data_IF_006796968313
#
_entry.id   IF_006796968313
#
_cell.length_a   1.000
_cell.length_b   1.000
_cell.length_c   1.000
_cell.angle_alpha   90.00
_cell.angle_beta   90.00
_cell.angle_gamma   90.00
#
_symmetry.space_group_name_H-M   'P 1'
#
loop_
_entity.id
_entity.type
_entity.pdbx_description
1 polymer ?
#
# COMPACT_ATOMS: atom_id res chain seq x y z
N UNK A 1 17.05 -7.76 0.13
CA UNK A 1 16.77 -7.93 1.79
C UNK A 1 15.87 -6.75 1.94
N UNK A 2 14.74 -6.78 2.76
CA UNK A 2 14.06 -5.79 3.29
C UNK A 2 14.98 -4.88 4.33
N UNK A 3 15.58 -3.66 4.31
CA UNK A 3 15.25 -2.69 5.25
C UNK A 3 14.45 -2.40 6.19
N UNK A 4 14.49 -2.77 7.46
CA UNK A 4 13.89 -2.34 8.44
C UNK A 4 13.09 -1.09 8.85
N UNK A 5 14.73 -0.14 8.78
CA UNK A 5 14.45 1.55 9.41
C UNK A 5 13.97 2.11 8.00
N UNK A 6 14.26 2.04 7.07
CA UNK A 6 13.83 2.33 5.75
C UNK A 6 12.50 2.30 5.41
N UNK A 7 11.74 0.83 5.46
CA UNK A 7 10.48 0.59 5.45
C UNK A 7 9.32 1.50 6.88
N UNK A 8 10.29 1.71 8.29
CA UNK A 8 9.26 2.41 8.55
C UNK A 8 9.60 3.93 8.09
N UNK A 9 10.97 4.44 7.77
CA UNK A 9 10.17 5.62 7.32
C UNK A 9 9.46 5.98 6.03
N UNK A 10 9.35 4.93 4.98
CA UNK A 10 8.27 5.23 4.24
C UNK A 10 7.12 4.90 4.52
N UNK A 11 6.59 4.12 5.42
CA UNK A 11 5.74 3.59 6.14
C UNK A 11 5.11 4.69 7.31
N UNK A 12 6.00 5.91 7.81
CA UNK A 12 5.84 7.00 8.15
C UNK A 12 5.05 7.75 7.14
N UNK A 13 5.73 7.94 5.47
CA UNK A 13 5.35 8.93 4.61
C UNK A 13 4.02 8.98 4.59
N UNK A 14 3.49 7.55 4.18
CA UNK A 14 1.84 6.89 3.98
C UNK A 14 1.44 7.43 5.12
N UNK A 15 1.84 7.55 6.42
CA UNK A 15 0.95 7.50 7.42
C UNK A 15 0.54 9.66 7.16
N UNK A 16 1.98 10.25 7.27
CA UNK A 16 1.52 11.41 7.11
C UNK A 16 0.59 11.79 5.66
N UNK A 17 1.22 11.62 4.65
CA UNK A 17 0.57 12.21 3.13
C UNK A 17 -1.09 12.07 3.80
N UNK A 18 -1.35 10.67 4.25
CA UNK A 18 -2.66 10.49 4.60
C UNK A 18 -3.59 11.17 5.99
N UNK A 19 -2.51 12.25 6.79
CA UNK A 19 -2.81 12.57 7.85
C UNK A 19 -3.62 11.79 8.85
N UNK A 20 -2.64 10.33 9.32
CA UNK A 20 -3.28 9.23 10.04
C UNK A 20 -2.20 9.02 11.00
N UNK A 21 -2.48 9.32 12.05
CA UNK A 21 -1.72 9.04 13.06
C UNK A 21 -1.99 7.00 13.48
N UNK A 22 -0.80 6.80 14.15
CA UNK A 22 -0.57 5.23 14.56
C UNK A 22 -1.87 4.71 14.45
N UNK A 23 -2.58 4.94 15.68
CA UNK A 23 -4.13 4.30 16.30
C UNK A 23 -5.11 4.64 14.71
N UNK A 24 -5.05 5.67 13.77
CA UNK A 24 -6.15 5.69 12.85
C UNK A 24 -5.89 4.38 11.97
N UNK A 25 -4.32 4.73 11.55
CA UNK A 25 -3.25 3.84 10.38
C UNK A 25 -4.12 1.94 10.58
N UNK A 26 -4.15 1.77 11.59
CA UNK A 26 -4.05 0.09 12.18
C UNK A 26 -5.61 -0.16 12.29
N UNK A 27 -6.11 0.65 12.47
CA UNK A 27 -7.80 0.59 12.65
C UNK A 27 -8.41 0.61 10.74
N UNK A 28 -7.61 1.53 10.17
CA UNK A 28 -7.97 1.18 8.61
C UNK A 28 -7.46 0.33 8.22
N UNK A 29 -6.18 -0.64 8.49
CA UNK A 29 -6.04 -1.69 7.75
C UNK A 29 -6.08 -3.20 8.97
N UNK A 30 -7.46 -2.71 9.88
CA UNK A 30 -7.86 -3.46 10.70
C UNK A 30 -6.94 -4.65 11.21
N UNK A 31 -5.39 -3.90 11.71
CA UNK A 31 -4.65 -5.00 12.57
C UNK A 31 -4.51 -4.30 14.03
N UNK A 32 -4.06 -5.32 14.89
CA UNK A 32 -3.88 -4.74 16.18
C UNK A 32 -2.57 -2.85 16.10
N UNK A 33 -3.39 -2.40 16.83
CA UNK A 33 -2.03 -0.92 17.05
C UNK A 33 -0.81 -1.10 17.70
N UNK A 34 -0.56 -2.17 18.47
CA UNK A 34 0.68 -2.73 18.26
C UNK A 34 1.40 -3.38 17.30
N UNK A 35 1.03 -3.68 16.63
CA UNK A 35 1.69 -3.90 15.23
C UNK A 35 2.67 -2.69 14.48
N UNK A 36 1.43 -1.96 14.61
CA UNK A 36 2.10 -0.72 13.84
C UNK A 36 3.12 0.05 14.50
N UNK A 37 3.18 0.32 16.12
CA UNK A 37 4.20 0.63 16.81
C UNK A 37 5.37 0.17 16.70
N UNK A 38 5.32 -1.44 16.46
CA UNK A 38 6.52 -2.67 16.47
C UNK A 38 7.28 -2.29 15.40
N UNK A 39 6.52 -1.97 13.60
CA UNK A 39 6.96 -1.48 12.82
C UNK A 39 7.28 0.02 12.81
N UNK A 40 7.14 1.13 13.48
CA UNK A 40 7.57 2.33 13.45
C UNK A 40 9.03 1.99 14.41
N UNK A 41 8.81 1.19 15.19
CA UNK A 41 10.43 1.32 15.97
C UNK A 41 11.22 0.15 15.91
N UNK A 42 11.04 -0.17 14.69
CA UNK A 42 12.21 -1.19 13.75
C UNK A 42 12.01 -2.49 14.44
N UNK A 43 11.20 -2.97 15.97
CA UNK A 43 11.70 -4.15 16.42
C UNK A 43 11.35 -5.59 15.44
N UNK A 44 10.07 -5.28 14.44
CA UNK A 44 9.96 -6.14 13.84
C UNK A 44 9.69 -5.86 12.11
N UNK A 45 10.13 -7.24 11.48
CA UNK A 45 9.60 -6.97 10.25
C UNK A 45 7.78 -6.81 9.68
N UNK A 46 7.81 -6.49 8.61
CA UNK A 46 6.42 -6.59 8.23
C UNK A 46 6.39 -7.81 7.71
N UNK A 47 5.13 -8.12 7.84
CA UNK A 47 4.49 -9.54 7.30
C UNK A 47 3.69 -9.45 5.70
N UNK A 48 4.00 -10.35 4.82
CA UNK A 48 3.33 -10.54 3.75
C UNK A 48 2.06 -9.85 3.97
N UNK A 49 1.39 -9.99 4.72
CA UNK A 49 -0.18 -9.85 4.97
C UNK A 49 -0.63 -8.35 4.96
N UNK A 50 0.21 -7.78 6.13
CA UNK A 50 0.07 -6.35 6.41
C UNK A 50 0.40 -5.27 5.14
N UNK A 51 1.71 -5.86 4.38
CA UNK A 51 2.10 -5.51 2.80
C UNK A 51 1.01 -5.33 2.30
N UNK A 52 0.53 -6.65 1.95
CA UNK A 52 -0.81 -6.92 0.69
C UNK A 52 -2.24 -5.81 1.15
N UNK A 53 -2.36 -5.54 2.56
CA UNK A 53 -3.71 -4.96 2.83
C UNK A 53 -3.27 -3.73 2.73
N UNK A 54 -1.81 -3.02 3.30
CA UNK A 54 -1.22 -1.99 3.31
C UNK A 54 -1.52 -1.09 1.71
N UNK A 55 -0.58 -1.89 0.32
CA UNK A 55 -1.16 -1.53 -0.93
C UNK A 55 -2.70 -1.62 -1.63
N UNK A 56 -3.82 -2.33 -0.79
CA UNK A 56 -4.86 -2.87 -1.16
C UNK A 56 -5.27 -1.44 -0.63
N UNK A 57 -4.90 -1.45 0.40
CA UNK A 57 -5.86 0.20 1.26
C UNK A 57 -4.97 1.38 0.61
N UNK A 58 -4.02 1.37 0.42
CA UNK A 58 -3.31 2.88 -0.12
C UNK A 58 -2.91 2.51 -1.36
N UNK A 59 -3.92 2.74 -2.34
CA UNK A 59 -3.86 2.23 -3.91
C UNK A 59 -1.68 3.18 -4.54
N UNK A 60 -2.05 4.36 -3.94
CA UNK A 60 -0.88 5.18 -4.48
C UNK A 60 0.85 4.39 -3.32
N UNK A 61 0.48 3.46 -2.94
CA UNK A 61 1.41 2.36 -1.93
C UNK A 61 1.92 2.08 -3.17
N UNK A 62 3.31 1.97 -4.02
CA UNK A 62 3.90 0.96 -4.51
C UNK A 62 4.32 -0.13 -4.01
N UNK A 63 4.45 -1.33 -4.08
CA UNK A 63 5.34 -2.72 -3.94
C UNK A 63 6.61 -2.49 -3.49
N UNK A 64 7.17 -2.07 -4.94
CA UNK A 64 8.62 -1.67 -5.19
C UNK A 64 8.88 -0.79 -3.82
N UNK A 65 8.43 0.44 -4.00
CA UNK A 65 8.61 1.41 -3.57
C UNK A 65 8.63 1.32 -2.39
N UNK A 66 7.70 0.74 -1.25
CA UNK A 66 7.43 0.32 0.32
C UNK A 66 8.59 -0.57 0.86
N UNK A 67 8.95 -1.75 0.07
CA UNK A 67 9.90 -2.76 0.65
C UNK A 67 11.03 -2.51 -0.21
N UNK A 68 11.49 -1.78 -1.14
CA UNK A 68 12.91 -1.62 -1.64
C UNK A 68 13.42 -0.04 -1.92
N UNK A 69 12.47 0.99 -2.26
CA UNK A 69 12.52 1.85 -2.15
C UNK A 69 12.66 2.09 -3.35
N UNK A 70 12.67 1.94 -4.58
CA UNK A 70 12.38 1.70 -6.22
C UNK A 70 11.09 2.37 -6.64
N UNK A 71 11.04 3.27 -7.36
CA UNK A 71 10.03 4.01 -7.76
C UNK A 71 9.55 5.45 -7.33
N UNK A 72 8.31 5.73 -6.87
CA UNK A 72 7.94 7.04 -6.23
C UNK A 72 6.71 6.59 -5.56
N UNK A 73 6.36 7.35 -4.57
CA UNK A 73 5.12 7.59 -3.66
C UNK A 73 5.27 8.90 -3.67
N UNK A 74 4.19 9.72 -3.84
CA UNK A 74 2.78 8.91 -4.28
C UNK A 74 2.89 8.15 -5.75
N UNK A 75 2.54 6.78 -6.39
CA UNK A 75 2.75 6.25 -7.33
C UNK A 75 2.01 7.08 -8.75
N UNK A 76 2.37 7.95 -9.27
CA UNK A 76 2.14 8.37 -10.65
C UNK A 76 1.45 7.63 -11.27
N UNK A 77 -0.32 7.78 -11.51
CA UNK A 77 -1.12 6.96 -12.62
C UNK A 77 -0.09 6.72 -13.59
N UNK A 78 0.23 5.62 -14.00
CA UNK A 78 0.83 5.71 -15.79
C UNK A 78 -0.71 5.31 -16.32
N UNK A 79 -1.10 6.06 -16.60
CA UNK A 79 -2.54 6.11 -17.68
C UNK A 79 -2.79 4.91 -18.23
N UNK A 80 -1.58 4.41 -18.77
CA UNK A 80 -2.07 2.90 -19.58
C UNK A 80 -2.84 1.61 -18.34
N UNK A 81 -2.40 1.75 -17.34
CA UNK A 81 -2.95 0.68 -16.27
C UNK A 81 -4.75 0.97 -16.28
N UNK A 82 -4.84 2.17 -15.77
CA UNK A 82 -6.39 2.34 -15.63
C UNK A 82 -7.02 2.05 -16.62
N UNK A 83 -6.68 2.67 -17.89
CA UNK A 83 -6.84 2.31 -19.34
C UNK A 83 -7.52 0.80 -19.23
N UNK A 84 -6.45 -0.10 -18.78
CA UNK A 84 -6.55 -1.46 -18.86
C UNK A 84 -7.65 -2.34 -18.13
N UNK A 85 -7.92 -2.03 -16.60
CA UNK A 85 -8.81 -2.57 -16.08
C UNK A 85 -10.19 -1.63 -16.59
N UNK A 86 -10.45 -0.36 -17.64
CA UNK A 86 -11.59 -0.10 -17.49
C UNK A 86 -11.51 -1.13 -18.62
N UNK A 87 -11.22 -1.18 -19.65
CA UNK A 87 -11.11 -2.14 -21.21
C UNK A 87 -11.48 -3.41 -21.04
N UNK A 88 -11.11 -4.31 -19.90
CA UNK A 88 -11.31 -5.39 -19.49
C UNK A 88 -12.63 -5.57 -18.99
N UNK A 89 -13.33 -4.85 -18.05
CA UNK A 89 -14.51 -4.71 -17.66
C UNK A 89 -15.66 -4.05 -18.39
N UNK A 90 -15.16 -3.60 -19.56
CA UNK A 90 -16.42 -3.17 -20.68
C UNK A 90 -16.51 -4.76 -21.59
N UNK A 91 -15.35 -5.28 -21.97
CA UNK A 91 -14.98 -6.65 -22.41
C UNK A 91 -16.51 -7.98 -21.68
N UNK A 92 -15.80 -7.77 -20.60
CA UNK A 92 -16.54 -8.78 -20.12
C UNK A 92 -18.05 -8.15 -19.83
N UNK A 93 -18.61 -7.29 -19.67
CA UNK A 93 -19.79 -6.50 -19.99
C UNK A 93 -20.54 -6.63 -21.39
N UNK A 94 -19.65 -6.40 -22.23
CA UNK A 94 -20.46 -6.72 -23.78
C UNK A 94 -20.63 -8.07 -23.94
N UNK A 95 -19.86 -9.24 -23.73
CA UNK A 95 -19.95 -10.59 -23.98
C UNK A 95 -21.00 -11.56 -23.39
N UNK A 96 -21.86 -10.91 -21.24
CA UNK A 96 -22.60 -11.16 -21.44
C UNK A 96 -23.87 -10.67 -21.65
N UNK A 97 -24.34 -9.97 -22.86
CA UNK A 97 -25.60 -8.95 -22.80
C UNK A 97 -25.76 -9.66 -24.55
N UNK A 98 -25.61 -10.69 -24.61
CA UNK A 98 -26.05 -11.48 -25.82
C UNK A 98 -26.55 -12.83 -26.00
#
# INVERSE_FOLDING_TARGET
>A
MLNTSDFAIRLQQVMDYYGLNAAAFADSLEIQRSGISHLLSERNKPSLDFILKLIEKFPEVDMYWITQGKGSFPRKEDKELASAKKRNNLTFSVIFLK
#
